data_IF_970207635376
#
_entry.id   IF_970207635376
#
_cell.length_a   1.000
_cell.length_b   1.000
_cell.length_c   1.000
_cell.angle_alpha   90.00
_cell.angle_beta   90.00
_cell.angle_gamma   90.00
#
_symmetry.space_group_name_H-M   'P 1'
#
loop_
_entity.id
_entity.type
_entity.pdbx_description
1 polymer ?
#
# COMPACT_ATOMS: atom_id res chain seq x y z
N UNK A 1 -0.96 3.57 26.04
CA UNK A 1 0.58 3.98 25.05
C UNK A 1 0.09 4.68 23.90
N UNK A 2 0.18 5.70 23.81
CA UNK A 2 0.24 6.83 22.54
C UNK A 2 1.44 6.28 21.19
N UNK A 3 0.72 5.61 20.26
CA UNK A 3 1.31 4.64 18.97
C UNK A 3 2.32 6.21 18.66
N UNK A 4 3.49 6.47 18.77
CA UNK A 4 4.08 7.30 18.08
C UNK A 4 4.19 6.91 16.27
N UNK A 5 3.95 7.66 15.25
CA UNK A 5 4.34 7.24 14.06
C UNK A 5 6.04 7.25 13.33
N UNK A 6 6.40 6.92 12.79
CA UNK A 6 7.67 7.26 12.11
C UNK A 6 7.78 7.66 10.83
N UNK A 7 9.08 8.27 10.76
CA UNK A 7 9.48 8.95 9.05
C UNK A 7 9.08 8.14 8.33
N UNK A 8 8.42 8.26 6.75
CA UNK A 8 8.47 7.51 6.05
C UNK A 8 10.15 7.57 4.95
N UNK A 9 10.53 8.57 5.15
CA UNK A 9 12.36 8.76 5.04
C UNK A 9 13.16 8.04 5.45
N UNK A 10 13.47 8.36 6.98
CA UNK A 10 14.23 7.32 7.80
C UNK A 10 14.39 7.29 8.67
N UNK A 11 13.02 6.92 8.76
CA UNK A 11 12.11 6.11 10.17
C UNK A 11 12.31 6.36 11.33
N UNK A 12 12.56 7.20 11.61
CA UNK A 12 12.97 7.46 12.58
C UNK A 12 11.57 8.42 13.15
N UNK A 13 11.35 8.10 14.91
CA UNK A 13 10.07 8.79 15.47
C UNK A 13 9.49 9.94 15.05
N UNK A 14 8.68 9.73 15.36
CA UNK A 14 8.50 11.95 14.95
C UNK A 14 8.10 12.64 16.02
N UNK A 15 9.10 13.67 15.96
CA UNK A 15 8.98 15.24 16.89
C UNK A 15 7.83 15.30 16.93
N UNK A 16 7.53 16.13 18.15
CA UNK A 16 6.12 16.80 18.63
C UNK A 16 5.52 17.80 17.82
N UNK A 17 4.23 17.63 17.66
CA UNK A 17 3.93 18.53 16.68
C UNK A 17 4.21 18.07 14.92
N UNK A 18 4.59 16.95 14.71
CA UNK A 18 4.77 16.02 13.09
C UNK A 18 3.91 15.03 13.12
N UNK A 19 2.98 14.51 14.47
CA UNK A 19 2.25 13.15 14.97
C UNK A 19 2.10 12.60 13.36
N UNK A 20 1.08 13.69 12.57
CA UNK A 20 0.45 13.35 11.40
C UNK A 20 1.04 13.30 10.01
N UNK A 21 2.15 13.97 10.10
CA UNK A 21 2.82 14.34 9.11
C UNK A 21 3.55 12.93 8.62
N UNK A 22 3.71 12.80 7.18
CA UNK A 22 4.71 11.46 6.71
C UNK A 22 6.13 11.66 6.69
N UNK A 23 6.99 13.07 7.00
CA UNK A 23 8.01 13.20 7.40
C UNK A 23 8.19 14.03 8.09
N UNK A 24 9.72 13.88 8.46
CA UNK A 24 9.92 14.86 9.81
C UNK A 24 10.89 16.14 9.29
N UNK A 25 11.09 16.94 9.82
CA UNK A 25 11.22 17.54 9.28
C UNK A 25 12.90 18.23 8.47
N UNK A 26 13.36 17.16 8.74
CA UNK A 26 15.26 16.77 8.31
C UNK A 26 14.62 16.21 6.74
N UNK A 27 13.69 15.44 6.86
CA UNK A 27 13.52 14.46 5.50
C UNK A 27 12.49 15.34 4.21
N UNK A 28 11.65 16.23 5.17
CA UNK A 28 10.52 17.27 4.27
C UNK A 28 10.80 17.86 3.10
N UNK A 29 12.42 18.54 3.20
CA UNK A 29 12.81 19.06 1.91
C UNK A 29 13.29 17.76 0.44
N UNK A 30 13.22 16.83 0.94
CA UNK A 30 13.29 15.84 0.17
C UNK A 30 11.78 14.71 -0.15
N UNK A 31 10.26 15.45 -0.05
CA UNK A 31 9.11 15.41 -0.36
C UNK A 31 9.03 15.06 -1.53
N UNK A 32 9.14 15.75 -2.36
CA UNK A 32 8.80 14.90 -3.72
C UNK A 32 9.49 13.74 -4.63
N UNK A 33 10.95 13.81 -3.70
CA UNK A 33 11.61 12.02 -4.31
C UNK A 33 10.81 11.17 -3.17
N UNK A 34 10.91 11.15 -1.88
CA UNK A 34 9.99 10.08 -1.23
C UNK A 34 8.52 10.38 -1.53
N UNK A 35 7.98 11.01 -2.05
CA UNK A 35 6.43 10.82 -2.24
C UNK A 35 6.35 10.04 -4.07
N UNK A 36 7.03 10.50 -4.65
CA UNK A 36 7.13 9.41 -5.99
C UNK A 36 7.32 7.98 -5.42
N UNK A 37 8.54 7.67 -4.71
CA UNK A 37 8.86 6.67 -4.07
C UNK A 37 7.54 5.79 -3.55
N UNK A 38 7.04 6.64 -3.10
CA UNK A 38 5.96 5.76 -2.71
C UNK A 38 4.33 5.36 -3.29
N UNK A 39 4.41 6.20 -4.10
CA UNK A 39 3.53 6.44 -5.44
C UNK A 39 4.04 4.58 -6.43
N UNK A 40 5.28 4.62 -6.53
CA UNK A 40 5.86 3.98 -7.61
C UNK A 40 5.34 2.63 -6.77
N UNK A 41 6.15 2.25 -5.50
CA UNK A 41 5.74 1.41 -5.12
C UNK A 41 4.07 0.82 -5.18
N UNK A 42 3.42 1.88 -4.99
CA UNK A 42 1.92 1.49 -4.54
C UNK A 42 0.93 0.98 -5.98
N UNK A 43 1.79 1.83 -7.41
CA UNK A 43 1.59 1.36 -8.76
C UNK A 43 2.08 -0.12 -8.93
N UNK A 44 3.57 -0.70 -8.43
CA UNK A 44 3.85 -1.84 -8.53
C UNK A 44 2.89 -3.15 -7.71
N UNK A 45 2.50 -2.61 -6.63
CA UNK A 45 1.39 -3.65 -6.27
C UNK A 45 -0.18 -3.30 -6.69
N UNK A 46 -0.18 -2.67 -7.25
CA UNK A 46 -2.02 -2.46 -7.70
C UNK A 46 -1.59 -3.28 -9.13
N UNK A 47 -0.63 -3.04 -9.69
CA UNK A 47 -0.20 -3.90 -11.31
C UNK A 47 -0.40 -5.56 -11.08
N UNK A 48 0.45 -6.04 -9.74
CA UNK A 48 0.14 -7.37 -9.23
C UNK A 48 -0.96 -7.66 -8.45
N UNK A 49 -1.83 -6.94 -7.67
CA UNK A 49 -3.10 -7.02 -7.50
C UNK A 49 -3.86 -6.86 -8.98
N UNK A 50 -4.43 -6.43 -9.64
CA UNK A 50 -5.30 -6.81 -10.72
C UNK A 50 -4.79 -7.95 -11.45
N UNK A 51 -3.84 -8.32 -11.93
CA UNK A 51 -3.19 -9.12 -12.71
C UNK A 51 -3.70 -10.94 -11.40
N UNK A 52 -3.62 -10.90 -10.69
CA UNK A 52 -3.99 -11.98 -9.73
C UNK A 52 -5.13 -12.18 -9.63
N UNK A 53 -5.53 -10.78 -9.26
CA UNK A 53 -7.32 -11.00 -9.18
C UNK A 53 -8.34 -11.10 -10.40
N UNK A 54 -7.69 -10.68 -11.68
CA UNK A 54 -8.67 -11.30 -13.24
C UNK A 54 -7.86 -12.66 -13.46
N UNK A 55 -7.03 -13.19 -12.67
CA UNK A 55 -6.49 -14.40 -13.17
C UNK A 55 -7.86 -15.12 -11.94
N UNK A 56 -8.14 -15.11 -10.68
CA UNK A 56 -8.80 -15.92 -10.02
C UNK A 56 -9.77 -15.86 -10.61
N UNK A 57 -10.95 -14.65 -11.34
CA UNK A 57 -12.35 -14.35 -12.12
C UNK A 57 -12.06 -15.17 -13.12
N UNK A 58 -10.97 -15.64 -14.11
CA UNK A 58 -11.20 -16.45 -15.25
C UNK A 58 -11.31 -17.57 -14.72
N UNK A 59 -9.85 -18.16 -13.50
CA UNK A 59 -10.22 -19.52 -13.04
C UNK A 59 -11.82 -19.94 -12.59
N UNK A 60 -12.43 -19.22 -12.11
CA UNK A 60 -13.74 -19.16 -11.36
C UNK A 60 -14.64 -19.36 -12.35
N UNK A 61 -14.40 -18.43 -13.57
CA UNK A 61 -15.52 -18.03 -15.30
C UNK A 61 -16.71 -17.21 -14.98
N UNK A 62 -16.73 -16.62 -13.83
CA UNK A 62 -17.46 -15.22 -13.47
C UNK A 62 -16.69 -14.56 -13.15
N UNK A 63 -17.35 -13.36 -13.93
CA UNK A 63 -16.92 -11.43 -13.65
C UNK A 63 -17.65 -11.02 -12.62
N UNK A 64 -19.56 -11.21 -12.88
CA UNK A 64 -20.21 -10.63 -11.47
C UNK A 64 -20.35 -11.19 -9.88
N UNK A 65 -19.99 -12.39 -10.01
CA UNK A 65 -19.68 -13.07 -8.56
C UNK A 65 -18.56 -12.78 -7.99
N UNK A 66 -18.56 -13.10 -6.59
CA UNK A 66 -17.15 -13.39 -5.69
C UNK A 66 -16.81 -14.84 -5.88
N UNK A 67 -15.22 -14.28 -6.02
CA UNK A 67 -14.14 -15.40 -6.16
C UNK A 67 -13.91 -16.05 -4.79
N UNK A 68 -14.94 -17.35 -4.64
CA UNK A 68 -14.92 -17.71 -3.64
C UNK A 68 -14.55 -19.46 -3.87
N UNK A 69 -12.65 -19.14 -4.23
CA UNK A 69 -11.54 -20.44 -3.70
C UNK A 69 -11.00 -20.27 -2.67
N UNK A 70 -10.95 -22.07 -2.51
CA UNK A 70 -10.44 -22.60 -1.25
C UNK A 70 -9.12 -23.38 -1.18
N UNK A 71 -8.88 -23.84 -2.54
CA UNK A 71 -7.44 -24.68 -3.04
C UNK A 71 -6.54 -24.04 -2.56
N UNK A 72 -6.02 -24.58 -1.17
CA UNK A 72 -4.45 -24.68 -0.94
C UNK A 72 -3.10 -24.89 -1.60
N UNK A 73 -3.71 -25.41 -2.96
CA UNK A 73 -2.44 -25.84 -3.49
C UNK A 73 -2.44 -25.04 -4.74
N UNK A 74 -3.08 -23.85 -5.14
CA UNK A 74 -3.40 -23.10 -6.09
C UNK A 74 -2.00 -22.30 -5.39
N UNK A 75 -1.03 -21.53 -6.52
CA UNK A 75 0.13 -20.63 -6.43
C UNK A 75 -0.49 -19.16 -5.95
N UNK A 76 -1.60 -18.81 -6.16
CA UNK A 76 -1.91 -17.84 -6.03
C UNK A 76 -3.16 -17.70 -4.85
N UNK A 77 -2.93 -18.80 -4.47
CA UNK A 77 -4.05 -18.40 -3.10
C UNK A 77 -3.76 -17.20 -2.30
N UNK A 78 -2.41 -17.58 -1.92
CA UNK A 78 -2.27 -16.99 -0.06
C UNK A 78 -1.78 -15.93 -1.34
N UNK A 79 -1.06 -15.58 -2.15
CA UNK A 79 -0.43 -14.16 -2.63
C UNK A 79 -1.35 -13.31 -3.17
N UNK A 80 -2.47 -13.65 -3.08
CA UNK A 80 -4.30 -12.79 -3.65
C UNK A 80 -4.48 -12.09 -2.26
N UNK A 81 -4.33 -13.12 -1.21
CA UNK A 81 -4.40 -11.80 0.21
C UNK A 81 -3.39 -11.52 0.55
N UNK A 82 -1.94 -11.95 0.27
CA UNK A 82 -1.27 -10.98 0.95
C UNK A 82 -1.15 -9.15 0.14
N UNK A 83 -1.29 -9.49 -1.38
CA UNK A 83 -1.08 -8.32 -2.17
C UNK A 83 -1.85 -7.53 -1.59
N UNK A 84 -3.44 -7.81 -1.72
CA UNK A 84 -4.14 -7.12 -0.87
C UNK A 84 -3.87 -6.30 0.50
N UNK A 85 -3.34 -7.06 1.25
CA UNK A 85 -3.06 -6.20 2.63
C UNK A 85 -1.42 -5.42 2.47
N UNK A 86 -0.86 -6.23 1.39
CA UNK A 86 0.38 -5.28 1.51
C UNK A 86 0.02 -3.78 0.66
N UNK A 87 -1.07 -3.75 -0.29
CA UNK A 87 -1.60 -2.79 -1.23
C UNK A 87 -2.67 -1.62 -0.02
N UNK A 88 -3.21 -2.39 0.89
CA UNK A 88 -4.08 -1.03 1.99
C UNK A 88 -2.74 -0.80 3.05
N UNK A 89 -1.79 -1.56 3.42
CA UNK A 89 -0.55 -0.51 3.65
C UNK A 89 -0.20 0.10 3.40
N UNK A 90 0.28 0.24 1.84
CA UNK A 90 0.60 1.07 0.94
C UNK A 90 0.09 2.09 0.85
N UNK A 91 -1.19 1.95 0.46
CA UNK A 91 -2.39 3.06 0.49
C UNK A 91 -2.05 4.03 1.57
N UNK A 92 -2.17 3.29 2.67
CA UNK A 92 -2.03 4.26 4.12
C UNK A 92 -1.05 4.78 3.93
N UNK A 93 0.44 4.94 3.85
CA UNK A 93 1.58 5.24 3.72
C UNK A 93 1.25 6.43 2.91
N UNK A 94 1.06 6.13 1.46
CA UNK A 94 1.03 7.47 0.36
C UNK A 94 -0.43 8.28 1.25
N UNK A 95 -1.33 8.25 1.67
CA UNK A 95 -2.31 9.15 2.33
C UNK A 95 -1.34 9.72 3.58
N UNK A 96 -0.48 9.56 4.02
CA UNK A 96 0.20 10.69 5.02
C UNK A 96 0.88 12.16 4.07
N UNK A 97 0.64 11.86 2.86
CA UNK A 97 1.32 13.39 2.55
C UNK A 97 0.35 13.70 1.96
N UNK A 98 -1.24 13.56 2.50
CA UNK A 98 -2.40 14.30 1.96
C UNK A 98 -3.11 14.17 0.97
N UNK A 99 -3.82 14.65 0.78
CA UNK A 99 -4.82 14.73 -1.15
C UNK A 99 -4.11 15.43 -2.00
N UNK A 100 -4.52 14.66 -3.09
CA UNK A 100 -3.69 15.79 -4.06
C UNK A 100 -4.58 17.16 -3.92
N UNK A 101 -4.08 18.27 -4.01
CA UNK A 101 -5.18 19.15 -4.43
C UNK A 101 -4.65 19.89 -5.87
N UNK A 102 -5.38 20.04 -6.75
CA UNK A 102 -5.39 20.51 -8.31
C UNK A 102 -5.77 21.82 -8.34
#
# INVERSE_FOLDING_TARGET
MTKKSSCLGCRALMPNGYEKAALCPHCEPRMSELYQREIVAKRSLEETFDRLWTECQRCQGSLHEEVLCSNRDCPIFYMRQKIRMDLDTQEKRVQRFGAPDW
#
